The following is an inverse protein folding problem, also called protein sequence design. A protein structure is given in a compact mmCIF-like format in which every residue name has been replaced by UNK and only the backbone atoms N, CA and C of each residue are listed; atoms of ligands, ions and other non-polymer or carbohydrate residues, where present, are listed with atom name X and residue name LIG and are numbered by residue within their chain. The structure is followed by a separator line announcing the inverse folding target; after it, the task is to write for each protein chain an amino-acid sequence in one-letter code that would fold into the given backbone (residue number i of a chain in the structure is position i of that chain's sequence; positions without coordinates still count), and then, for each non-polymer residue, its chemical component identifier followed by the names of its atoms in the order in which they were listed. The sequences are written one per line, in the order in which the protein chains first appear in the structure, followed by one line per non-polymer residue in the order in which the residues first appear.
data_IF_554408071205
#
_entry.id   IF_554408071205
#
_cell.length_a   1.000
_cell.length_b   1.000
_cell.length_c   1.000
_cell.angle_alpha   90.00
_cell.angle_beta   90.00
_cell.angle_gamma   90.00
#
_symmetry.space_group_name_H-M   'P 1'
#
loop_
_entity.id
_entity.type
_entity.pdbx_description
1 polymer ?
#
# COMPACT_ATOMS: atom_id res chain seq x y z
N UNK A 1 9.28 -2.40 -3.55
CA UNK A 1 8.17 -0.86 -3.81
C UNK A 1 9.01 -0.68 -4.38
N UNK A 2 8.28 0.00 -5.98
CA UNK A 2 8.66 1.30 -6.17
C UNK A 2 7.43 2.65 -6.42
N UNK A 3 7.78 3.89 -5.42
CA UNK A 3 6.54 4.82 -5.37
C UNK A 3 6.78 5.94 -6.03
N UNK A 4 6.03 6.15 -7.14
CA UNK A 4 5.75 7.19 -8.05
C UNK A 4 5.43 8.38 -7.72
N UNK A 5 6.10 9.48 -7.87
CA UNK A 5 5.37 10.95 -7.82
C UNK A 5 4.61 11.29 -8.30
N UNK A 6 3.35 11.72 -7.92
CA UNK A 6 2.51 11.98 -8.65
C UNK A 6 2.37 13.30 -8.89
N UNK A 7 3.04 14.07 -8.87
CA UNK A 7 3.66 15.19 -9.43
C UNK A 7 4.48 15.39 -10.95
N UNK A 8 5.18 14.39 -11.05
CA UNK A 8 6.61 14.49 -11.84
C UNK A 8 6.54 13.39 -12.28
N UNK A 9 6.34 12.18 -12.29
CA UNK A 9 6.30 10.66 -12.60
C UNK A 9 7.58 9.92 -12.36
N UNK A 10 8.71 10.98 -11.33
CA UNK A 10 9.90 10.24 -10.71
C UNK A 10 9.76 9.37 -9.71
N UNK A 11 10.78 8.89 -9.69
CA UNK A 11 11.19 7.87 -8.68
C UNK A 11 10.49 8.69 -7.14
N UNK A 12 10.24 8.10 -6.28
CA UNK A 12 10.19 8.20 -4.97
C UNK A 12 10.91 7.34 -4.13
N UNK A 13 11.82 7.83 -3.32
CA UNK A 13 12.00 7.30 -2.30
C UNK A 13 11.43 6.89 -0.49
N UNK A 14 11.06 6.24 -0.13
CA UNK A 14 10.48 5.49 1.35
C UNK A 14 11.62 5.98 2.25
N UNK A 15 11.38 7.32 3.14
CA UNK A 15 12.75 7.47 3.84
C UNK A 15 12.40 6.83 5.41
N UNK A 16 11.06 6.59 5.70
CA UNK A 16 10.78 5.94 7.19
C UNK A 16 9.46 5.71 6.79
N UNK A 17 9.18 4.55 7.91
CA UNK A 17 8.09 4.27 8.03
C UNK A 17 7.70 3.72 9.41
N UNK A 18 6.04 3.92 9.58
CA UNK A 18 5.81 3.20 10.86
C UNK A 18 4.22 2.23 10.69
N UNK A 19 4.25 1.47 11.85
CA UNK A 19 3.21 0.09 11.45
C UNK A 19 2.04 1.27 11.96
N UNK A 20 0.68 1.00 11.32
CA UNK A 20 -0.44 1.46 11.48
C UNK A 20 -1.64 0.31 12.41
N UNK A 21 -1.39 -0.70 11.74
CA UNK A 21 -2.07 -1.91 12.08
C UNK A 21 -0.90 -3.00 11.61
N UNK A 22 -1.57 -4.53 11.76
CA UNK A 22 -0.87 -5.63 11.38
C UNK A 22 -1.37 -5.62 9.61
N UNK A 23 -2.27 -5.02 9.06
CA UNK A 23 -2.74 -4.63 7.86
C UNK A 23 -1.35 -3.80 7.47
N UNK A 24 -1.74 -2.16 8.10
CA UNK A 24 -1.60 -1.13 7.29
C UNK A 24 -0.40 -0.70 7.82
N UNK A 25 0.56 -0.08 6.78
CA UNK A 25 1.58 0.61 7.15
C UNK A 25 2.25 2.20 6.89
N UNK A 26 2.37 2.97 7.26
CA UNK A 26 2.41 4.42 6.55
C UNK A 26 3.81 4.65 6.45
N UNK A 27 4.25 4.96 5.31
CA UNK A 27 4.93 5.53 4.76
C UNK A 27 5.45 6.90 4.59
N UNK A 28 6.39 7.48 4.76
CA UNK A 28 7.37 8.63 4.58
C UNK A 28 7.82 8.88 3.33
N UNK A 29 7.77 9.43 2.27
CA UNK A 29 8.62 9.16 1.11
C UNK A 29 8.88 10.82 0.28
N UNK A 30 9.84 10.57 -0.20
CA UNK A 30 10.62 11.78 -1.11
C UNK A 30 10.90 11.61 -2.32
N UNK A 31 10.13 12.34 -3.01
CA UNK A 31 11.32 12.60 -4.73
C UNK A 31 12.14 12.52 -4.78
N UNK A 32 12.83 12.00 -6.34
CA UNK A 32 14.21 11.96 -6.23
C UNK A 32 14.72 13.18 -7.25
N UNK A 33 13.51 13.39 -7.98
CA UNK A 33 13.67 15.21 -8.38
C UNK A 33 14.01 15.98 -7.44
N UNK A 34 14.77 16.72 -7.70
CA UNK A 34 15.04 18.26 -6.52
C UNK A 34 14.31 18.68 -7.13
N UNK A 35 14.15 19.60 -8.44
CA UNK A 35 13.29 20.75 -8.80
C UNK A 35 11.84 20.63 -8.12
N UNK A 36 11.60 19.02 -8.27
CA UNK A 36 9.78 18.59 -7.57
C UNK A 36 9.89 18.58 -6.28
N UNK A 37 10.65 18.15 -5.45
CA UNK A 37 10.96 18.39 -3.94
C UNK A 37 9.83 17.88 -3.22
N UNK A 38 8.68 17.23 -4.27
CA UNK A 38 7.93 16.52 -3.32
C UNK A 38 8.08 15.60 -1.97
N UNK A 39 7.62 16.00 -0.23
CA UNK A 39 7.70 14.97 0.26
C UNK A 39 5.99 14.31 0.53
N UNK A 40 5.63 13.27 0.72
CA UNK A 40 4.49 12.93 0.81
C UNK A 40 4.15 11.18 1.61
N UNK A 41 3.28 11.64 2.31
CA UNK A 41 2.85 10.51 3.38
C UNK A 41 2.18 8.91 1.98
N UNK A 42 2.39 7.96 2.62
CA UNK A 42 1.74 6.72 1.71
C UNK A 42 1.44 5.89 2.74
N UNK A 43 -0.18 5.05 2.26
CA UNK A 43 -0.48 4.33 3.04
C UNK A 43 -0.46 2.88 1.92
N UNK A 44 -0.11 1.95 2.76
CA UNK A 44 0.19 0.60 2.28
C UNK A 44 -0.44 -0.42 2.99
N UNK A 45 -1.87 -1.31 2.31
CA UNK A 45 -2.56 -1.85 2.86
C UNK A 45 -2.05 -3.49 2.73
N UNK A 46 -3.12 -4.40 2.95
CA UNK A 46 -3.02 -5.91 2.90
C UNK A 46 -4.67 -5.74 2.75
N UNK A 47 -5.18 -5.54 1.57
CA UNK A 47 -6.43 -5.44 1.01
C UNK A 47 -6.99 -6.74 0.77
N UNK A 48 -6.76 -7.71 0.11
CA UNK A 48 -7.15 -9.06 0.42
C UNK A 48 -5.72 -10.03 -0.06
N UNK A 49 -6.54 -11.43 -0.13
CA UNK A 49 -5.78 -12.35 0.07
C UNK A 49 -5.75 -12.89 -0.97
N UNK A 50 -4.69 -13.89 -2.26
CA UNK A 50 -4.80 -13.92 -3.48
C UNK A 50 -4.33 -15.37 -2.81
N UNK A 51 -3.63 -15.84 -2.72
CA UNK A 51 -3.39 -17.40 -2.01
C UNK A 51 -3.00 -17.16 -0.45
N UNK A 52 -4.11 -17.91 0.17
CA UNK A 52 -4.08 -18.72 1.23
C UNK A 52 -2.91 -18.89 2.18
N UNK A 53 -2.20 -17.92 3.39
CA UNK A 53 -0.97 -18.13 4.05
C UNK A 53 -0.98 -19.96 4.55
N UNK A 54 -0.01 -20.67 4.36
CA UNK A 54 0.53 -22.23 4.96
C UNK A 54 0.68 -21.90 6.80
N UNK A 55 0.36 -20.81 7.30
CA UNK A 55 0.44 -20.38 8.54
C UNK A 55 -0.16 -18.83 8.35
N UNK A 56 -1.72 -18.84 8.45
CA UNK A 56 -2.44 -18.23 8.69
C UNK A 56 -2.49 -17.63 10.19
N UNK A 57 -2.50 -16.70 10.49
CA UNK A 57 -3.10 -15.80 11.66
C UNK A 57 -4.28 -15.97 11.91
N UNK A 58 -5.28 -16.51 13.02
CA UNK A 58 -6.69 -16.53 12.76
C UNK A 58 -7.25 -15.54 12.63
N UNK A 59 -7.01 -14.11 13.31
CA UNK A 59 -7.41 -12.90 13.65
C UNK A 59 -7.59 -12.14 12.31
N UNK A 60 -6.04 -12.27 11.71
CA UNK A 60 -5.90 -11.88 10.58
C UNK A 60 -6.96 -12.15 8.73
N UNK A 61 -7.05 -13.36 9.33
CA UNK A 61 -7.81 -14.38 8.57
C UNK A 61 -9.20 -14.07 8.51
N UNK A 62 -9.83 -13.65 9.77
CA UNK A 62 -11.46 -13.33 9.61
C UNK A 62 -11.28 -12.47 9.40
N UNK A 63 -10.65 -11.14 9.09
CA UNK A 63 -10.38 -10.34 8.90
C UNK A 63 -10.30 -9.73 7.29
N UNK A 64 -9.55 -10.86 6.44
CA UNK A 64 -9.62 -10.72 5.31
C UNK A 64 -10.70 -11.03 4.34
N UNK A 65 -11.28 -11.95 5.15
CA UNK A 65 -12.30 -13.20 4.41
C UNK A 65 -13.65 -12.18 4.35
N UNK A 66 -13.76 -11.17 4.76
CA UNK A 66 -15.37 -10.33 5.47
C UNK A 66 -14.90 -9.00 4.05
N UNK A 67 -13.63 -9.18 3.06
CA UNK A 67 -13.21 -7.73 2.30
C UNK A 67 -13.65 -8.85 1.05
N UNK A 68 -13.70 -9.49 0.81
CA UNK A 68 -13.76 -9.97 -0.45
C UNK A 68 -15.58 -9.34 -1.11
N UNK A 69 -14.96 -8.02 -2.19
CA UNK A 69 -15.54 -7.44 -3.09
C UNK A 69 -15.95 -8.53 -4.12
N UNK A 70 -17.22 -7.92 -5.09
CA UNK A 70 -17.99 -8.69 -5.82
C UNK A 70 -16.89 -8.01 -7.09
N UNK A 71 -16.76 -8.99 -8.25
CA UNK A 71 -16.29 -8.67 -9.58
C UNK A 71 -17.01 -7.80 -9.91
N UNK A 72 -15.78 -6.46 -10.09
CA UNK A 72 -16.21 -5.13 -10.49
C UNK A 72 -16.18 -5.39 -12.37
N UNK A 73 -17.33 -4.95 -12.83
CA UNK A 73 -17.32 -5.03 -13.49
C UNK A 73 -17.01 -3.81 -14.77
N UNK A 74 -16.37 -4.68 -16.36
CA UNK A 74 -15.88 -3.68 -17.12
C UNK A 74 -16.86 -2.24 -17.52
N UNK A 75 -15.79 -1.67 -17.44
CA UNK A 75 -16.67 0.07 -18.00
C UNK A 75 -15.58 1.38 -18.41
N UNK A 76 -15.19 1.36 -19.62
CA UNK A 76 -15.05 2.11 -20.56
C UNK A 76 -14.14 1.48 -21.47
#
# INVERSE_FOLDING_TARGET
MKLVCPHCDSRALIRSSRPLSRMTRELYCACTKIECGHTFMSLVEVVRTLSPSGMPNPEIAKQLAGRSVAPESTGV
#
